data_IF_035538928341
#
_entry.id   IF_035538928341
#
_cell.length_a   1.000
_cell.length_b   1.000
_cell.length_c   1.000
_cell.angle_alpha   90.00
_cell.angle_beta   90.00
_cell.angle_gamma   90.00
#
_symmetry.space_group_name_H-M   'P 1'
#
loop_
_entity.id
_entity.type
_entity.pdbx_description
1 polymer ?
#
# COMPACT_ATOMS: atom_id res chain seq x y z
N UNK A 1 -5.12 11.23 20.97
CA UNK A 1 -6.36 10.12 22.29
C UNK A 1 -5.97 9.34 22.79
N UNK A 2 -6.71 9.89 23.87
CA UNK A 2 -5.51 9.17 25.19
C UNK A 2 -6.23 7.23 25.12
N UNK A 3 -4.94 6.52 25.22
CA UNK A 3 -5.12 5.24 24.94
C UNK A 3 -4.85 4.85 24.16
N UNK A 4 -4.39 5.62 22.91
CA UNK A 4 -3.83 5.03 21.54
C UNK A 4 -2.17 4.94 21.33
N UNK A 5 -2.22 4.32 20.03
CA UNK A 5 -0.74 4.70 20.08
C UNK A 5 -0.34 6.06 19.04
N UNK A 6 0.47 6.85 19.06
CA UNK A 6 1.13 7.60 18.68
C UNK A 6 0.88 7.59 17.13
N UNK A 7 0.43 8.68 16.82
CA UNK A 7 -0.02 8.99 15.10
C UNK A 7 -1.10 8.48 14.62
N UNK A 8 -1.99 7.88 15.28
CA UNK A 8 -3.43 7.33 14.85
C UNK A 8 -4.58 8.43 14.07
N UNK A 9 -4.75 7.63 12.97
CA UNK A 9 -5.59 8.50 11.76
C UNK A 9 -7.01 8.68 12.65
N UNK A 10 -7.25 9.91 12.87
CA UNK A 10 -8.63 10.06 13.41
C UNK A 10 -9.46 11.21 12.47
N UNK A 11 -10.54 10.87 12.28
CA UNK A 11 -11.47 11.25 11.42
C UNK A 11 -13.09 10.46 10.64
N UNK A 12 -13.50 11.55 9.96
CA UNK A 12 -14.74 10.52 9.65
C UNK A 12 -15.17 9.67 8.70
N UNK A 13 -15.65 8.71 9.25
CA UNK A 13 -15.75 7.71 8.46
C UNK A 13 -17.58 7.02 7.98
N UNK A 14 -17.45 6.39 7.38
CA UNK A 14 -19.03 5.81 6.67
C UNK A 14 -19.79 5.27 7.41
N UNK A 15 -21.40 5.89 7.71
CA UNK A 15 -22.39 5.29 8.15
C UNK A 15 -22.81 3.95 7.65
N UNK A 16 -22.80 3.28 9.23
CA UNK A 16 -22.70 1.50 8.40
C UNK A 16 -24.09 0.83 8.96
N UNK A 17 -24.73 0.11 8.52
CA UNK A 17 -26.09 -0.36 8.77
C UNK A 17 -25.23 -1.78 10.44
N UNK A 18 -26.23 -2.41 11.04
CA UNK A 18 -25.86 -3.42 12.06
C UNK A 18 -25.13 -4.45 11.42
N UNK A 19 -25.28 -4.78 10.12
CA UNK A 19 -24.79 -5.79 9.35
C UNK A 19 -23.18 -5.74 8.58
N UNK A 20 -23.20 -4.47 9.25
CA UNK A 20 -21.49 -4.21 8.51
C UNK A 20 -21.60 -2.99 7.17
N UNK A 21 -22.59 -3.27 6.46
CA UNK A 21 -23.21 -2.87 4.87
C UNK A 21 -23.16 -1.46 4.86
N UNK A 22 -22.42 -0.65 4.04
CA UNK A 22 -22.29 0.83 4.31
C UNK A 22 -23.68 1.06 4.10
N UNK A 23 -24.61 2.65 4.36
CA UNK A 23 -25.71 2.76 4.31
C UNK A 23 -25.31 4.00 3.08
N UNK A 24 -26.13 3.66 2.02
CA UNK A 24 -26.12 4.94 0.96
C UNK A 24 -27.64 5.34 0.59
N UNK A 25 -27.58 6.62 0.15
CA UNK A 25 -28.78 7.30 -0.43
C UNK A 25 -29.46 6.64 -1.62
N UNK A 26 -30.13 7.09 -1.83
CA UNK A 26 -31.42 6.91 -3.07
C UNK A 26 -30.42 6.84 -4.38
N UNK A 27 -29.73 7.41 -4.54
CA UNK A 27 -28.40 7.15 -5.80
C UNK A 27 -27.63 6.01 -5.75
N UNK A 28 -27.21 4.74 -4.81
CA UNK A 28 -26.60 4.32 -4.06
C UNK A 28 -25.16 4.83 -3.65
N UNK A 29 -25.20 5.73 -3.24
CA UNK A 29 -23.74 6.90 -3.11
C UNK A 29 -24.28 6.94 -1.05
N UNK A 30 -22.59 6.39 -0.82
CA UNK A 30 -22.29 5.95 0.56
C UNK A 30 -22.44 7.05 1.31
N UNK A 31 -22.50 6.82 3.00
CA UNK A 31 -23.11 8.15 3.41
C UNK A 31 -22.02 8.25 4.29
N UNK A 32 -21.55 9.83 4.88
CA UNK A 32 -20.85 9.66 5.78
C UNK A 32 -21.62 9.57 7.39
N UNK A 33 -21.00 9.37 8.40
CA UNK A 33 -21.63 9.06 9.51
C UNK A 33 -21.96 10.11 10.03
N UNK A 34 -23.20 10.62 10.84
CA UNK A 34 -23.73 11.89 11.16
C UNK A 34 -24.25 11.84 12.52
N UNK A 35 -23.77 12.89 13.41
CA UNK A 35 -24.83 13.17 14.91
C UNK A 35 -26.21 13.20 14.60
N UNK A 36 -26.81 13.26 15.24
CA UNK A 36 -28.47 13.53 15.08
C UNK A 36 -28.45 14.78 15.10
N UNK A 37 -27.81 16.39 15.13
CA UNK A 37 -27.52 17.85 14.47
C UNK A 37 -27.55 17.42 13.31
N UNK A 38 -26.74 16.52 13.00
CA UNK A 38 -26.03 16.84 11.59
C UNK A 38 -24.48 16.78 10.90
N UNK A 39 -23.73 16.80 12.69
CA UNK A 39 -22.58 17.20 12.14
C UNK A 39 -22.14 15.74 12.14
N UNK A 40 -20.89 15.71 11.27
CA UNK A 40 -19.82 14.63 11.13
C UNK A 40 -19.71 13.85 12.33
N UNK A 41 -19.61 12.69 12.09
CA UNK A 41 -18.75 11.46 13.73
C UNK A 41 -17.79 11.43 13.38
N UNK A 42 -16.63 11.47 14.07
CA UNK A 42 -15.27 11.28 13.89
C UNK A 42 -14.76 10.09 14.70
N UNK A 43 -13.65 9.28 14.56
CA UNK A 43 -13.52 8.06 15.20
C UNK A 43 -11.64 7.72 14.35
N UNK A 44 -11.22 6.80 15.46
CA UNK A 44 -10.03 6.17 15.08
C UNK A 44 -9.78 5.81 13.86
N UNK A 45 -9.71 6.16 12.40
CA UNK A 45 -9.49 4.99 11.47
C UNK A 45 -8.91 3.69 11.51
N UNK A 46 -7.52 4.33 11.39
CA UNK A 46 -6.04 3.56 11.47
C UNK A 46 -5.31 3.91 12.48
N UNK A 47 -4.02 2.77 12.27
CA UNK A 47 -2.75 3.05 13.27
C UNK A 47 -2.03 3.13 11.97
N UNK A 48 -0.86 3.52 12.21
CA UNK A 48 0.40 3.95 10.79
C UNK A 48 1.50 3.11 11.53
N UNK A 49 1.46 2.76 13.06
CA UNK A 49 2.25 1.94 13.11
C UNK A 49 1.92 -0.10 12.58
N UNK A 50 3.17 -0.52 12.04
CA UNK A 50 3.42 -1.28 11.95
C UNK A 50 3.21 -2.97 13.65
N UNK A 51 2.33 -4.09 13.19
CA UNK A 51 2.27 -4.93 14.28
C UNK A 51 3.74 -5.45 13.93
N UNK A 52 4.51 -5.70 12.81
CA UNK A 52 5.74 -6.11 12.68
C UNK A 52 6.64 -6.05 11.67
N UNK A 53 7.67 -6.44 11.87
CA UNK A 53 8.58 -6.39 10.50
C UNK A 53 9.66 -7.56 10.11
N UNK A 54 9.30 -8.01 9.25
CA UNK A 54 10.09 -9.52 9.48
C UNK A 54 11.41 -9.20 7.69
N UNK A 55 12.28 -10.14 7.67
CA UNK A 55 13.38 -9.67 6.65
C UNK A 55 13.27 -11.69 6.84
N UNK A 56 13.44 -12.39 5.48
CA UNK A 56 13.97 -13.62 5.31
C UNK A 56 15.42 -13.97 4.02
N UNK A 57 16.07 -14.20 4.33
CA UNK A 57 16.87 -14.45 3.88
C UNK A 57 17.80 -15.23 3.77
N UNK A 58 17.75 -16.32 2.46
CA UNK A 58 18.42 -16.71 1.77
C UNK A 58 19.75 -17.43 0.68
N UNK A 59 20.24 -17.99 1.64
CA UNK A 59 21.75 -18.51 0.34
C UNK A 59 22.15 -19.94 0.09
N UNK A 60 21.96 -20.58 -0.81
CA UNK A 60 22.36 -21.51 -1.48
C UNK A 60 23.51 -21.33 -2.23
N UNK A 61 24.48 -22.90 -1.78
CA UNK A 61 25.12 -22.74 -2.40
C UNK A 61 25.42 -24.25 -2.46
N UNK A 62 25.85 -24.43 -4.29
CA UNK A 62 25.56 -25.69 -4.81
C UNK A 62 27.03 -25.95 -6.24
N UNK A 63 28.02 -26.88 -5.23
CA UNK A 63 29.28 -26.58 -6.52
C UNK A 63 29.99 -25.10 -6.57
N UNK A 64 29.91 -24.57 -7.61
CA UNK A 64 30.26 -23.43 -8.41
C UNK A 64 28.75 -22.25 -8.14
N UNK A 65 27.67 -22.66 -7.88
CA UNK A 65 26.80 -22.06 -8.57
C UNK A 65 26.66 -21.09 -6.79
N UNK A 66 25.93 -19.84 -6.22
CA UNK A 66 25.14 -19.26 -5.40
C UNK A 66 23.94 -18.65 -5.84
N UNK A 67 22.84 -18.98 -4.72
CA UNK A 67 21.72 -18.19 -5.14
C UNK A 67 21.69 -17.50 -3.75
N UNK A 68 21.05 -15.94 -3.91
CA UNK A 68 21.03 -15.69 -2.47
C UNK A 68 18.86 -15.35 -3.30
N UNK A 69 18.33 -15.15 -2.21
CA UNK A 69 17.00 -14.30 -2.56
C UNK A 69 16.46 -14.01 -0.61
N UNK A 70 16.29 -12.70 -0.94
CA UNK A 70 15.64 -11.87 -0.01
C UNK A 70 14.31 -11.51 0.07
N UNK A 71 13.43 -12.04 1.21
CA UNK A 71 12.46 -11.70 1.18
C UNK A 71 12.05 -10.51 2.81
N UNK A 72 10.97 -9.49 2.48
CA UNK A 72 10.78 -8.13 3.34
C UNK A 72 9.60 -8.36 3.37
N UNK A 73 9.38 -8.30 4.91
CA UNK A 73 8.08 -7.89 4.81
C UNK A 73 7.42 -7.10 6.01
N UNK A 74 6.54 -6.57 5.91
CA UNK A 74 5.66 -5.67 6.86
C UNK A 74 4.22 -6.17 6.95
N UNK A 75 3.69 -6.08 8.09
CA UNK A 75 2.21 -6.66 8.70
C UNK A 75 1.89 -5.73 9.53
N UNK A 76 0.80 -5.20 9.08
CA UNK A 76 0.01 -4.30 9.94
C UNK A 76 0.44 -2.86 9.55
N UNK A 77 0.01 -1.83 9.98
CA UNK A 77 0.18 -0.25 10.00
C UNK A 77 -1.09 0.33 8.47
N UNK A 78 -1.87 1.26 8.69
CA UNK A 78 -2.31 2.06 7.74
C UNK A 78 -2.13 2.66 7.55
N UNK A 79 -2.31 3.38 6.13
CA UNK A 79 -1.61 4.39 5.10
C UNK A 79 -2.81 5.40 5.10
N UNK A 80 -2.23 6.47 4.93
CA UNK A 80 -3.04 7.74 4.83
C UNK A 80 -2.97 8.55 3.11
N UNK A 81 -3.49 7.69 2.22
CA UNK A 81 -3.32 8.03 0.75
C UNK A 81 -4.26 9.35 0.62
N UNK A 82 -3.41 9.97 0.45
CA UNK A 82 -4.04 11.38 0.50
C UNK A 82 -3.79 11.38 -1.37
N UNK A 83 -3.36 11.18 -2.20
CA UNK A 83 -2.77 11.40 -3.26
C UNK A 83 -3.62 10.80 -4.50
N UNK A 84 -4.13 8.99 -3.75
CA UNK A 84 -5.36 8.84 -4.27
C UNK A 84 -6.87 9.03 -4.15
N UNK A 85 -6.98 9.71 -3.38
CA UNK A 85 -8.10 10.47 -3.21
C UNK A 85 -8.35 11.58 -3.89
N UNK A 86 -7.30 12.60 -3.97
CA UNK A 86 -6.56 13.55 -4.92
C UNK A 86 -7.10 13.00 -6.55
N UNK A 87 -6.31 12.28 -6.94
CA UNK A 87 -6.60 11.74 -8.37
C UNK A 87 -8.36 11.41 -8.61
N UNK A 88 -8.88 10.82 -7.80
CA UNK A 88 -9.98 10.49 -7.91
C UNK A 88 -10.94 11.69 -7.78
N UNK A 89 -10.46 12.83 -6.80
CA UNK A 89 -10.87 13.80 -7.23
C UNK A 89 -11.21 14.92 -8.89
N UNK A 90 -9.77 14.74 -9.10
CA UNK A 90 -9.24 15.17 -10.33
C UNK A 90 -10.15 14.85 -11.63
N UNK A 91 -10.60 13.60 -11.36
CA UNK A 91 -11.04 12.81 -12.42
C UNK A 91 -10.17 11.78 -13.43
N UNK A 92 -8.83 11.69 -12.62
CA UNK A 92 -7.59 10.44 -12.94
C UNK A 92 -7.12 9.60 -12.19
N UNK A 93 -8.39 9.14 -11.64
CA UNK A 93 -8.53 7.89 -10.99
C UNK A 93 -9.65 6.64 -11.44
N UNK A 94 -9.31 5.24 -10.64
CA UNK A 94 -10.18 4.54 -11.21
C UNK A 94 -11.15 4.53 -10.93
N UNK A 95 -11.52 5.16 -9.87
CA UNK A 95 -13.13 5.23 -8.89
C UNK A 95 -13.85 6.37 -9.94
N UNK A 96 -13.35 7.42 -10.23
CA UNK A 96 -13.65 8.33 -10.78
C UNK A 96 -13.98 8.18 -12.74
N UNK A 97 -13.01 7.32 -13.26
CA UNK A 97 -13.17 6.59 -14.34
C UNK A 97 -14.67 5.52 -14.51
N UNK A 98 -15.04 4.48 -13.43
CA UNK A 98 -15.87 4.03 -12.97
C UNK A 98 -17.07 4.85 -12.88
N UNK A 99 -17.30 5.66 -12.50
CA UNK A 99 -18.16 7.13 -12.34
C UNK A 99 -18.53 7.29 -13.69
N UNK A 100 -17.55 8.01 -14.37
CA UNK A 100 -17.63 8.31 -15.97
C UNK A 100 -18.34 7.28 -16.89
N UNK A 101 -18.03 6.16 -16.61
CA UNK A 101 -18.33 4.81 -17.61
C UNK A 101 -19.78 4.38 -17.14
N UNK A 102 -20.20 4.97 -15.71
CA UNK A 102 -21.79 4.70 -15.54
C UNK A 102 -21.83 3.35 -14.47
N UNK A 103 -20.54 3.31 -14.22
CA UNK A 103 -20.69 1.61 -13.41
C UNK A 103 -20.56 1.68 -12.13
N UNK A 104 -20.52 3.50 -11.68
CA UNK A 104 -20.92 3.88 -10.17
C UNK A 104 -22.01 5.00 -10.32
N UNK A 105 -22.85 5.57 -9.21
CA UNK A 105 -23.62 6.75 -9.64
C UNK A 105 -22.81 7.65 -9.59
N UNK A 106 -23.87 8.79 -11.10
CA UNK A 106 -22.94 10.07 -10.84
C UNK A 106 -22.85 10.87 -9.82
N UNK A 107 -22.01 11.32 -9.05
CA UNK A 107 -21.80 12.01 -7.91
C UNK A 107 -21.28 11.08 -6.70
N UNK A 108 -20.91 10.13 -7.55
CA UNK A 108 -19.88 9.19 -6.53
C UNK A 108 -19.18 9.62 -5.81
N UNK A 109 -17.92 9.86 -6.80
CA UNK A 109 -16.73 10.79 -5.63
C UNK A 109 -17.09 12.31 -5.15
N UNK A 110 -17.77 12.58 -5.90
CA UNK A 110 -17.84 13.79 -4.93
C UNK A 110 -18.52 13.76 -3.37
N UNK A 111 -20.02 13.11 -3.50
CA UNK A 111 -20.21 12.17 -2.39
C UNK A 111 -19.72 11.90 -1.55
N UNK A 112 -18.36 10.90 -1.14
CA UNK A 112 -17.74 10.05 -0.52
C UNK A 112 -15.73 11.04 -0.13
N UNK A 113 -15.80 11.97 -1.26
CA UNK A 113 -14.24 12.61 -1.09
C UNK A 113 -14.31 13.27 0.07
N UNK A 114 -15.05 13.79 1.02
CA UNK A 114 -15.03 13.93 2.04
C UNK A 114 -14.93 13.28 3.64
N UNK A 115 -15.10 11.74 3.15
CA UNK A 115 -15.14 10.87 4.08
C UNK A 115 -13.40 10.04 4.44
N UNK A 116 -12.92 10.82 5.99
CA UNK A 116 -11.22 10.18 5.61
C UNK A 116 -10.98 8.65 6.02
N UNK A 117 -11.89 8.42 6.28
CA UNK A 117 -11.79 6.87 5.83
C UNK A 117 -11.60 6.69 5.00
N UNK A 118 -11.88 6.93 3.52
CA UNK A 118 -12.21 6.69 2.32
C UNK A 118 -10.71 6.25 1.73
N UNK A 119 -9.67 7.08 2.28
CA UNK A 119 -8.60 7.42 1.98
C UNK A 119 -7.38 6.69 2.66
N UNK A 120 -8.11 5.58 3.71
CA UNK A 120 -7.03 4.77 4.51
C UNK A 120 -6.86 3.21 3.48
N UNK A 121 -5.60 3.03 3.52
CA UNK A 121 -5.31 2.01 2.47
C UNK A 121 -4.45 0.89 3.80
N UNK A 122 -4.29 -0.17 3.40
CA UNK A 122 -3.58 -0.98 4.28
C UNK A 122 -2.17 -0.84 3.74
N UNK A 123 -1.31 -1.08 4.88
CA UNK A 123 0.18 -0.66 4.71
C UNK A 123 1.01 -1.95 4.58
N UNK A 124 0.61 -3.03 4.42
CA UNK A 124 1.01 -4.66 5.04
C UNK A 124 1.49 -4.50 3.71
N UNK A 125 2.73 -5.13 3.24
CA UNK A 125 3.32 -5.79 2.08
C UNK A 125 4.27 -6.95 2.05
N UNK A 126 4.67 -7.71 1.19
CA UNK A 126 5.74 -8.41 1.15
C UNK A 126 6.36 -8.37 -0.16
N UNK A 127 7.90 -7.72 0.11
CA UNK A 127 8.92 -7.22 -1.13
C UNK A 127 10.18 -8.12 -1.62
N UNK A 128 10.06 -8.53 -2.93
CA UNK A 128 11.14 -9.72 -3.33
C UNK A 128 11.90 -8.34 -3.35
N UNK A 129 13.22 -8.42 -2.22
CA UNK A 129 14.04 -7.53 -2.22
C UNK A 129 15.44 -8.01 -3.35
N UNK A 130 15.78 -8.94 -3.15
CA UNK A 130 16.51 -9.51 -4.25
C UNK A 130 16.94 -10.85 -3.75
N UNK A 131 17.07 -11.09 -5.38
CA UNK A 131 17.36 -12.52 -5.96
C UNK A 131 18.88 -12.11 -6.99
N UNK A 132 19.74 -13.32 -6.47
CA UNK A 132 21.13 -12.73 -6.82
C UNK A 132 21.62 -14.13 -7.12
N UNK A 133 21.67 -14.90 -8.67
CA UNK A 133 22.80 -15.54 -9.03
C UNK A 133 24.15 -15.45 -9.29
N UNK A 134 25.11 -15.97 -8.50
CA UNK A 134 26.01 -16.57 -9.12
C UNK A 134 26.88 -17.71 -9.48
N UNK A 135 28.44 -17.90 -10.32
CA UNK A 135 28.79 -18.39 -10.55
C UNK A 135 30.32 -18.35 -10.39
N UNK A 136 31.31 -19.62 -10.19
CA UNK A 136 31.92 -19.15 -9.85
C UNK A 136 33.08 -19.80 -10.95
N UNK A 137 33.75 -19.23 -11.57
CA UNK A 137 34.11 -19.81 -13.05
C UNK A 137 35.78 -20.52 -12.90
N UNK A 138 36.40 -19.81 -11.68
CA UNK A 138 37.60 -20.40 -11.12
C UNK A 138 38.38 -19.67 -11.15
N UNK A 139 39.89 -20.23 -11.74
CA UNK A 139 40.90 -19.48 -12.12
C UNK A 139 41.18 -19.23 -13.65
N UNK A 140 41.38 -18.21 -14.06
CA UNK A 140 40.98 -17.34 -15.82
C UNK A 140 42.55 -16.73 -16.06
N UNK A 141 43.27 -17.50 -16.60
CA UNK A 141 44.67 -16.69 -17.13
C UNK A 141 45.46 -16.41 -16.23
N UNK A 142 45.67 -14.96 -15.62
CA UNK A 142 46.18 -14.12 -14.32
C UNK A 142 45.28 -13.73 -13.50
N UNK A 143 44.21 -13.83 -13.74
CA UNK A 143 43.11 -13.90 -12.53
C UNK A 143 42.75 -15.34 -11.65
N UNK A 144 43.28 -15.37 -10.27
CA UNK A 144 43.24 -16.19 -9.51
C UNK A 144 41.79 -16.93 -9.25
N UNK A 145 40.73 -16.00 -9.37
CA UNK A 145 39.71 -16.26 -9.32
C UNK A 145 38.24 -15.44 -9.77
N UNK A 146 37.70 -16.02 -10.43
CA UNK A 146 36.66 -14.79 -11.54
C UNK A 146 35.22 -15.69 -10.86
N UNK A 147 34.05 -14.77 -10.57
CA UNK A 147 32.58 -15.06 -10.20
C UNK A 147 32.10 -13.74 -11.21
N UNK A 148 31.15 -14.34 -11.80
CA UNK A 148 29.87 -13.86 -12.65
C UNK A 148 28.79 -13.70 -11.99
N UNK A 149 28.44 -12.45 -11.39
CA UNK A 149 27.32 -12.83 -10.36
C UNK A 149 25.91 -11.58 -11.38
N UNK A 150 24.51 -12.17 -11.34
CA UNK A 150 23.48 -11.31 -12.13
C UNK A 150 22.24 -11.04 -10.55
N UNK A 151 22.32 -10.14 -10.63
CA UNK A 151 21.31 -9.53 -9.17
C UNK A 151 20.46 -8.41 -9.48
N UNK A 152 19.31 -9.32 -9.12
CA UNK A 152 18.10 -7.99 -9.06
C UNK A 152 17.12 -7.56 -7.72
N UNK A 153 17.14 -6.19 -7.76
CA UNK A 153 16.54 -5.66 -6.55
C UNK A 153 15.38 -5.02 -6.93
N UNK A 154 14.05 -5.43 -5.72
CA UNK A 154 13.03 -4.94 -5.36
C UNK A 154 12.36 -4.93 -6.84
N UNK A 155 11.95 -6.31 -7.67
CA UNK A 155 11.69 -6.88 -8.25
C UNK A 155 9.94 -7.24 -8.47
N UNK A 156 9.38 -7.47 -6.92
CA UNK A 156 7.66 -7.74 -6.81
C UNK A 156 7.69 -7.06 -5.70
N UNK A 157 6.84 -6.58 -5.10
CA UNK A 157 5.85 -6.09 -4.41
C UNK A 157 4.49 -6.69 -4.49
N UNK A 158 4.20 -7.73 -3.34
CA UNK A 158 3.15 -8.13 -3.30
C UNK A 158 1.89 -7.00 -2.11
N UNK A 159 1.00 -6.45 -1.86
CA UNK A 159 0.56 -5.70 -1.19
C UNK A 159 -1.01 -4.96 -1.97
N UNK A 160 -1.72 -4.56 -0.86
CA UNK A 160 -3.49 -4.25 -1.33
C UNK A 160 -3.07 -2.55 -1.43
N UNK A 161 -2.11 -1.84 -1.64
CA UNK A 161 -2.11 -0.70 -1.37
C UNK A 161 -2.48 -0.05 -2.95
N UNK A 162 -3.25 1.29 -2.54
CA UNK A 162 -4.13 1.43 -4.05
C UNK A 162 -2.97 2.99 -4.69
N UNK A 163 -1.82 2.43 -3.84
CA UNK A 163 -1.22 3.91 -4.49
C UNK A 163 0.16 2.85 -5.16
N UNK A 164 1.28 3.35 -5.51
CA UNK A 164 2.49 3.03 -6.20
C UNK A 164 3.42 2.04 -5.07
N UNK A 165 3.64 2.83 -4.14
CA UNK A 165 4.35 1.97 -3.27
C UNK A 165 4.15 1.82 -1.80
N UNK A 166 3.86 1.07 -0.92
CA UNK A 166 3.32 1.38 0.53
C UNK A 166 4.25 1.82 1.21
N UNK A 167 5.90 1.40 0.84
CA UNK A 167 6.76 1.77 1.83
C UNK A 167 7.28 3.06 1.38
N UNK A 168 7.30 3.54 0.02
CA UNK A 168 7.29 5.11 -0.04
C UNK A 168 6.96 6.37 0.28
N UNK A 169 5.78 5.63 1.28
CA UNK A 169 4.50 6.61 1.08
C UNK A 169 4.68 7.11 2.92
N UNK A 170 5.43 7.48 3.61
CA UNK A 170 5.91 8.40 4.34
C UNK A 170 4.75 9.67 4.92
N UNK A 171 4.30 9.82 4.23
CA UNK A 171 3.29 11.44 4.18
C UNK A 171 2.17 11.18 3.58
N UNK A 172 2.14 10.07 2.67
CA UNK A 172 1.21 9.76 2.09
C UNK A 172 0.51 10.72 0.44
N UNK A 173 1.57 10.29 0.35
CA UNK A 173 2.00 11.16 -1.24
C UNK A 173 2.38 9.97 -2.45
N UNK A 174 2.06 9.88 -2.88
CA UNK A 174 2.79 8.76 -3.79
C UNK A 174 3.82 9.31 -4.86
N UNK A 175 4.82 8.13 -4.84
CA UNK A 175 6.12 8.89 -5.45
C UNK A 175 5.52 8.04 -6.86
N UNK A 176 6.03 8.25 -7.63
CA UNK A 176 5.64 7.86 -9.59
C UNK A 176 6.52 6.89 -10.06
N UNK A 177 7.77 6.42 -9.16
CA UNK A 177 8.38 5.66 -9.63
C UNK A 177 7.94 4.46 -8.48
N UNK A 178 8.57 3.07 -8.49
CA UNK A 178 8.62 2.03 -7.91
C UNK A 178 10.53 1.93 -8.12
N UNK A 179 11.12 1.91 -6.86
CA UNK A 179 12.85 1.76 -6.82
C UNK A 179 12.58 -0.13 -6.95
N UNK A 180 13.10 -0.20 -8.86
CA UNK A 180 13.39 -1.21 -9.32
C UNK A 180 14.85 -1.24 -9.72
N UNK A 181 15.86 -1.93 -9.13
CA UNK A 181 17.24 -1.93 -9.21
C UNK A 181 17.57 -2.85 -10.13
N UNK A 182 18.32 -3.35 -11.10
CA UNK A 182 18.72 -4.18 -11.89
C UNK A 182 19.99 -4.24 -11.41
#
# INVERSE_FOLDING_TARGET
>A
IDGKPLGVFYGTYFARNDDGSLVTNAAGIPQQAKAANGDPLRKVLGDPNPDFNWSFVNDFNYKRFGLRVQLDGVQGGDVWNADWRTRQGVGNGKVAEQEQMGLLPRGYVAGVYAIEEWRIDDGSFVKLREISLSYNIGKVKSISNMTVVLSGRNLISWDNYKGYDPELNSAGQSTILRNIDF
#
